data_IF_002111552998
#
_entry.id   IF_002111552998
#
_cell.length_a   1.000
_cell.length_b   1.000
_cell.length_c   1.000
_cell.angle_alpha   90.00
_cell.angle_beta   90.00
_cell.angle_gamma   90.00
#
_symmetry.space_group_name_H-M   'P 1'
#
loop_
_entity.id
_entity.type
_entity.pdbx_description
1 polymer ?
#
# COMPACT_ATOMS: atom_id res chain seq x y z
N UNK A 1 -3.72 23.95 2.80
CA UNK A 1 -3.84 22.41 2.38
C UNK A 1 -3.06 21.86 1.09
N UNK A 2 -3.34 20.35 0.84
CA UNK A 2 -3.12 19.51 0.21
C UNK A 2 -4.72 19.09 -0.49
N UNK A 3 -4.94 19.39 -1.93
CA UNK A 3 -6.61 18.87 -2.29
C UNK A 3 -6.04 17.65 -2.72
N UNK A 4 -6.85 16.36 -2.25
CA UNK A 4 -7.06 15.24 -3.05
C UNK A 4 -7.88 15.19 -3.84
N UNK A 5 -7.96 14.70 -5.20
CA UNK A 5 -8.76 13.91 -5.77
C UNK A 5 -9.05 12.26 -6.18
N UNK A 6 -10.00 11.78 -5.44
CA UNK A 6 -10.43 10.17 -6.06
C UNK A 6 -10.97 10.14 -7.29
N UNK A 7 -10.12 8.88 -7.67
CA UNK A 7 -10.36 8.30 -8.66
C UNK A 7 -10.45 6.96 -8.89
N UNK A 8 -11.89 6.38 -9.58
CA UNK A 8 -11.68 4.94 -9.08
C UNK A 8 -10.70 4.21 -9.44
N UNK A 9 -10.36 3.32 -9.43
CA UNK A 9 -8.96 2.35 -9.74
C UNK A 9 -8.86 1.68 -10.94
N UNK A 10 -10.23 1.30 -11.03
CA UNK A 10 -10.55 0.35 -12.69
C UNK A 10 -11.13 1.69 -13.66
N UNK A 11 -10.93 3.18 -13.46
CA UNK A 11 -11.15 4.50 -14.20
C UNK A 11 -10.36 4.08 -15.69
N UNK A 12 -10.41 4.43 -16.86
CA UNK A 12 -10.11 4.03 -17.70
C UNK A 12 -9.02 5.33 -17.96
N UNK A 13 -8.27 4.51 -19.20
CA UNK A 13 -7.48 5.80 -19.04
C UNK A 13 -7.53 7.51 -19.06
N UNK A 14 -8.47 7.47 -19.93
CA UNK A 14 -8.99 8.54 -20.42
C UNK A 14 -9.71 9.57 -19.50
N UNK A 15 -10.39 8.71 -18.44
CA UNK A 15 -10.78 9.19 -17.10
C UNK A 15 -9.96 9.65 -16.08
N UNK A 16 -9.38 8.49 -15.92
CA UNK A 16 -7.49 9.27 -15.28
C UNK A 16 -6.95 10.35 -15.84
N UNK A 17 -6.73 10.55 -16.70
CA UNK A 17 -6.26 11.74 -17.71
C UNK A 17 -7.27 13.41 -17.68
N UNK A 18 -8.55 12.66 -17.26
CA UNK A 18 -9.16 13.98 -17.27
C UNK A 18 -8.92 14.49 -15.66
N UNK A 19 -8.74 13.56 -14.55
CA UNK A 19 -8.54 13.99 -13.36
C UNK A 19 -7.30 14.85 -12.87
N UNK A 20 -6.38 14.83 -13.66
CA UNK A 20 -5.41 15.74 -13.71
C UNK A 20 -5.81 17.31 -13.71
N UNK A 21 -5.44 17.80 -12.81
CA UNK A 21 -4.92 19.85 -12.95
C UNK A 21 -3.96 19.97 -13.18
N UNK A 22 -3.51 21.57 -13.56
CA UNK A 22 -2.01 21.76 -14.00
C UNK A 22 -1.63 21.70 -12.94
N UNK A 23 -2.05 22.44 -11.41
CA UNK A 23 -1.13 21.85 -9.97
C UNK A 23 -1.33 20.38 -9.26
N UNK A 24 -1.13 19.65 -10.07
CA UNK A 24 -1.34 18.16 -9.20
C UNK A 24 0.51 17.86 -9.61
N UNK A 25 0.39 17.33 -8.16
CA UNK A 25 1.65 17.14 -7.99
C UNK A 25 2.24 15.51 -7.89
N UNK A 26 1.03 14.66 -7.44
CA UNK A 26 1.54 13.27 -7.44
C UNK A 26 0.20 12.59 -7.75
N UNK A 27 0.63 11.31 -8.19
CA UNK A 27 -0.60 9.98 -8.36
C UNK A 27 0.08 9.49 -7.11
N UNK A 28 -0.85 8.63 -6.31
CA UNK A 28 -0.87 7.76 -5.29
C UNK A 28 -2.10 7.12 -5.14
N UNK A 29 -1.19 5.50 -5.30
CA UNK A 29 -1.90 4.33 -4.84
C UNK A 29 -1.35 3.31 -4.71
N UNK A 30 -2.43 2.55 -3.76
CA UNK A 30 -1.95 0.89 -2.82
C UNK A 30 -1.62 -0.06 -4.16
N UNK A 31 -0.62 -0.64 -3.95
CA UNK A 31 -0.23 -1.99 -4.87
C UNK A 31 -1.52 -2.80 -4.94
N UNK A 32 -1.81 -3.10 -3.30
CA UNK A 32 -3.10 -4.11 -3.03
C UNK A 32 -4.24 -2.80 -2.30
N UNK A 33 -5.19 -2.59 -2.29
CA UNK A 33 -6.07 -1.83 -1.71
C UNK A 33 -6.46 -2.35 -0.44
N UNK A 34 -6.54 -1.41 0.81
CA UNK A 34 -7.00 -1.88 2.54
C UNK A 34 -8.48 -1.28 2.43
N UNK A 35 -9.38 -1.96 2.44
CA UNK A 35 -9.81 -3.28 2.59
C UNK A 35 -10.14 -3.59 1.44
N UNK A 36 -10.38 -3.31 0.73
CA UNK A 36 -11.07 -4.03 -0.77
C UNK A 36 -10.63 -4.89 -1.80
N UNK A 37 -8.86 -5.00 -1.44
CA UNK A 37 -7.74 -5.99 -2.17
C UNK A 37 -8.15 -6.11 -3.16
N UNK A 38 -8.28 -4.51 -4.39
CA UNK A 38 -8.19 -4.66 -5.42
C UNK A 38 -6.98 -4.80 -5.94
N UNK A 39 -6.17 -4.97 -7.16
CA UNK A 39 -4.93 -4.95 -7.38
C UNK A 39 -4.82 -3.46 -8.63
N UNK A 40 -3.67 -2.94 -7.82
CA UNK A 40 -3.28 -1.39 -8.76
C UNK A 40 -2.82 -2.28 -9.86
N UNK A 41 -3.27 -1.48 -11.25
CA UNK A 41 -2.76 -1.53 -12.17
C UNK A 41 -1.60 -0.27 -12.94
N UNK A 42 -0.49 -0.25 -12.47
CA UNK A 42 0.51 0.20 -12.21
C UNK A 42 1.07 0.88 -13.41
N UNK A 43 0.97 -0.22 -14.59
CA UNK A 43 1.22 0.39 -15.57
C UNK A 43 0.65 1.23 -16.47
N UNK A 44 -1.05 1.06 -16.06
CA UNK A 44 -1.83 2.00 -16.74
C UNK A 44 -1.63 3.49 -16.09
N UNK A 45 -1.39 3.08 -14.83
CA UNK A 45 -1.32 4.42 -14.23
C UNK A 45 -0.05 5.53 -14.13
N UNK A 46 1.14 4.91 -14.21
CA UNK A 46 2.39 5.44 -14.34
C UNK A 46 2.02 5.87 -16.00
N UNK A 47 2.28 5.41 -16.86
CA UNK A 47 1.42 5.94 -18.06
C UNK A 47 0.77 7.05 -18.40
N UNK A 48 -0.06 7.25 -17.21
CA UNK A 48 -1.72 8.18 -16.96
C UNK A 48 -0.10 9.44 -16.53
N UNK A 49 0.07 9.32 -15.45
CA UNK A 49 1.13 9.93 -14.77
C UNK A 49 2.47 10.51 -15.51
N UNK A 50 3.16 10.21 -15.99
CA UNK A 50 4.11 10.39 -16.99
C UNK A 50 3.96 11.35 -18.03
N UNK A 51 3.02 10.98 -18.77
CA UNK A 51 2.74 11.75 -19.63
C UNK A 51 1.84 13.34 -19.64
N UNK A 52 1.40 13.50 -18.12
CA UNK A 52 1.10 14.38 -17.23
C UNK A 52 2.17 15.07 -16.32
N UNK A 53 3.64 14.82 -16.64
CA UNK A 53 4.61 14.88 -15.82
C UNK A 53 4.69 14.98 -14.41
N UNK A 54 3.98 13.77 -14.29
CA UNK A 54 3.69 13.79 -12.37
C UNK A 54 4.36 12.49 -11.99
N UNK A 55 4.87 12.45 -10.82
CA UNK A 55 5.68 10.79 -10.16
C UNK A 55 4.41 10.39 -10.03
N UNK A 56 4.38 8.83 -10.07
CA UNK A 56 4.01 8.07 -9.40
C UNK A 56 4.66 7.43 -7.90
N UNK A 57 3.72 7.71 -7.16
CA UNK A 57 3.71 6.74 -5.82
C UNK A 57 3.28 5.72 -5.57
N UNK A 58 3.66 4.52 -4.81
CA UNK A 58 2.70 3.29 -5.38
C UNK A 58 2.94 2.94 -3.57
N UNK A 59 2.48 3.28 -2.63
CA UNK A 59 2.15 2.01 -1.59
C UNK A 59 2.15 0.24 -1.81
N UNK A 60 3.36 -0.16 -1.28
CA UNK A 60 3.66 -1.47 -1.71
C UNK A 60 3.45 -2.56 -0.35
N UNK A 61 3.26 -1.81 0.65
CA UNK A 61 3.08 -2.51 2.47
C UNK A 61 2.79 -4.12 1.95
N UNK A 62 1.92 -3.96 1.36
CA UNK A 62 1.18 -5.33 1.66
C UNK A 62 1.30 -6.43 0.06
N UNK A 63 2.18 -5.82 -0.42
CA UNK A 63 2.53 -6.72 -1.89
C UNK A 63 4.57 -7.16 -1.35
N UNK A 64 5.16 -6.20 -0.65
CA UNK A 64 5.93 -6.18 -0.13
C UNK A 64 6.84 -6.33 -1.34
N UNK A 65 8.20 -6.04 -1.08
CA UNK A 65 9.80 -6.14 -2.58
C UNK A 65 9.84 -7.86 -2.84
N UNK A 66 9.28 -8.83 -2.52
CA UNK A 66 8.91 -10.24 -2.67
C UNK A 66 8.47 -11.04 -3.99
N UNK A 67 7.23 -10.12 -3.40
CA UNK A 67 5.92 -10.48 -3.92
C UNK A 67 6.22 -9.42 -5.37
N UNK A 68 6.18 -8.06 -5.37
CA UNK A 68 5.75 -7.36 -6.23
C UNK A 68 6.97 -6.09 -6.30
N UNK A 69 7.64 -5.75 -7.29
CA UNK A 69 8.43 -4.85 -7.27
C UNK A 69 8.07 -3.75 -7.85
N UNK A 70 7.43 -2.57 -7.73
CA UNK A 70 6.51 -1.04 -8.85
C UNK A 70 7.59 -0.64 -9.60
N UNK A 71 8.59 -0.68 -9.20
CA UNK A 71 9.81 -0.05 -9.53
C UNK A 71 9.66 -0.37 -11.39
N UNK A 72 10.02 -2.09 -11.54
CA UNK A 72 9.62 -2.87 -12.64
C UNK A 72 8.47 -2.54 -13.87
N UNK A 73 7.68 -1.96 -13.17
CA UNK A 73 6.06 -1.36 -14.07
C UNK A 73 6.16 -0.12 -14.25
N UNK A 74 6.89 0.83 -14.04
CA UNK A 74 7.19 2.32 -13.94
C UNK A 74 6.42 2.96 -12.95
N UNK A 75 6.29 3.09 -11.43
CA UNK A 75 6.40 3.57 -10.13
C UNK A 75 7.81 4.54 -9.98
N UNK A 76 7.50 5.86 -9.74
CA UNK A 76 8.90 6.72 -9.63
C UNK A 76 9.05 6.65 -7.90
N UNK A 77 8.53 6.12 -7.28
CA UNK A 77 8.46 6.25 -5.68
C UNK A 77 7.45 4.95 -4.95
N UNK A 78 8.37 4.38 -4.16
CA UNK A 78 7.80 3.09 -3.60
C UNK A 78 7.91 3.61 -2.01
N UNK A 79 6.56 3.28 -1.24
CA UNK A 79 6.61 3.80 0.09
C UNK A 79 6.35 2.18 0.88
N UNK A 80 6.91 2.20 1.96
CA UNK A 80 5.94 0.77 2.75
C UNK A 80 5.95 1.32 4.61
N UNK A 81 4.74 0.70 4.42
CA UNK A 81 4.89 0.65 6.15
C UNK A 81 5.94 -0.59 6.70
N UNK A 82 7.14 -0.09 7.49
CA UNK A 82 7.80 -0.86 7.87
C UNK A 82 7.71 -1.68 9.14
N UNK A 83 6.12 -1.23 9.68
CA UNK A 83 5.35 -1.97 10.81
C UNK A 83 5.06 -2.90 10.52
N UNK A 84 4.84 -3.36 9.06
CA UNK A 84 3.82 -4.59 8.39
C UNK A 84 4.78 -5.59 8.38
N UNK A 85 4.62 -6.24 7.18
CA UNK A 85 5.58 -7.17 6.74
C UNK A 85 7.16 -7.31 6.90
N UNK A 86 7.70 -5.78 7.19
CA UNK A 86 9.02 -6.19 6.83
C UNK A 86 9.51 -5.93 8.28
N UNK A 87 9.03 -5.32 9.59
CA UNK A 87 9.23 -6.12 10.71
C UNK A 87 8.43 -7.56 10.93
N UNK A 88 7.61 -7.56 11.37
CA UNK A 88 6.68 -8.76 11.10
C UNK A 88 6.23 -9.43 12.03
N UNK A 89 6.62 -8.45 13.07
CA UNK A 89 6.15 -8.84 14.69
C UNK A 89 5.43 -7.50 15.62
N UNK A 90 4.79 -6.52 14.78
CA UNK A 90 3.96 -5.12 15.27
C UNK A 90 4.67 -4.72 16.40
N UNK A 91 5.75 -4.77 16.80
CA UNK A 91 6.59 -4.33 17.79
C UNK A 91 7.46 -2.78 17.88
N UNK A 92 7.14 -2.02 16.85
CA UNK A 92 7.30 -1.01 16.24
C UNK A 92 6.77 -0.25 14.93
N UNK A 93 6.40 0.90 15.19
CA UNK A 93 5.70 1.88 13.90
C UNK A 93 7.13 2.15 13.39
N UNK A 94 7.06 2.53 11.66
CA UNK A 94 7.80 3.01 11.21
C UNK A 94 7.63 3.12 9.37
N UNK A 95 8.42 3.59 8.81
CA UNK A 95 8.38 3.38 7.26
C UNK A 95 9.44 4.05 6.70
N UNK A 96 9.62 3.69 5.22
CA UNK A 96 10.80 3.66 4.22
C UNK A 96 10.12 4.24 3.18
N UNK A 97 10.81 5.55 2.19
CA UNK A 97 11.14 5.91 0.92
C UNK A 97 12.05 5.58 0.28
N UNK A 98 11.50 5.02 -1.11
CA UNK A 98 12.32 4.47 -2.17
C UNK A 98 12.38 4.92 -3.06
N UNK A 99 13.35 5.89 -3.69
CA UNK A 99 12.83 5.94 -4.92
C UNK A 99 13.55 5.96 -6.13
N UNK A 100 12.98 5.60 -7.30
CA UNK A 100 13.74 5.06 -8.89
C UNK A 100 14.95 6.27 -8.99
N UNK A 101 14.99 7.50 -8.71
CA UNK A 101 16.19 8.34 -9.18
C UNK A 101 15.45 8.44 -11.09
N UNK A 102 14.81 7.84 -11.13
CA UNK A 102 14.27 8.04 -13.13
C UNK A 102 13.51 9.14 -13.50
N UNK A 103 12.49 9.46 -12.55
CA UNK A 103 12.06 10.87 -12.67
C UNK A 103 11.91 12.19 -12.75
N UNK A 104 11.85 12.73 -14.01
CA UNK A 104 12.85 13.89 -14.92
C UNK A 104 12.40 15.04 -14.11
N UNK A 105 12.31 15.83 -12.77
CA UNK A 105 11.82 16.63 -11.92
C UNK A 105 12.14 17.78 -12.42
N UNK A 106 13.55 18.32 -13.22
CA UNK A 106 13.53 19.54 -14.17
C UNK A 106 12.37 19.67 -15.21
N UNK A 107 12.24 18.75 -16.27
CA UNK A 107 11.58 18.10 -17.42
C UNK A 107 10.06 18.70 -16.86
N UNK A 108 9.83 18.33 -15.51
CA UNK A 108 8.44 18.03 -14.95
C UNK A 108 7.43 20.09 -15.07
N UNK A 109 8.91 20.54 -14.07
CA UNK A 109 8.35 22.15 -14.15
C UNK A 109 7.45 22.15 -13.06
N UNK A 110 6.90 21.37 -12.04
CA UNK A 110 6.20 21.11 -10.95
C UNK A 110 6.89 21.38 -9.73
N UNK A 111 7.98 21.30 -9.94
CA UNK A 111 9.14 20.91 -8.67
C UNK A 111 9.99 21.96 -8.34
N UNK A 112 9.41 23.26 -8.50
CA UNK A 112 10.60 24.34 -8.12
C UNK A 112 11.82 24.21 -6.79
N UNK A 113 10.60 23.83 -5.40
CA UNK A 113 11.45 22.77 -4.60
C UNK A 113 12.64 22.51 -4.70
N UNK A 114 12.56 21.58 -5.65
CA UNK A 114 14.05 20.39 -6.00
C UNK A 114 14.71 21.23 -6.71
N UNK A 115 14.15 22.25 -7.89
CA UNK A 115 15.10 22.48 -9.42
C UNK A 115 15.55 23.77 -9.02
N UNK A 116 14.90 24.72 -8.00
CA UNK A 116 15.46 25.97 -7.92
C UNK A 116 16.24 26.07 -6.71
N UNK A 117 17.21 26.99 -6.86
CA UNK A 117 17.58 27.26 -5.18
C UNK A 117 17.43 27.37 -4.41
N UNK A 118 17.41 26.92 -3.15
CA UNK A 118 16.94 26.39 -1.85
C UNK A 118 17.67 27.45 -0.99
N UNK A 119 16.59 28.68 0.14
CA UNK A 119 17.32 29.57 0.61
C UNK A 119 17.39 29.01 2.13
N UNK A 120 16.45 27.54 2.37
CA UNK A 120 16.59 27.46 3.76
C UNK A 120 17.84 25.74 3.30
N UNK A 121 18.68 26.16 2.53
CA UNK A 121 20.17 24.92 2.55
C UNK A 121 20.90 25.39 1.32
N UNK A 122 21.49 26.36 1.84
CA UNK A 122 22.47 27.47 1.37
C UNK A 122 22.42 27.25 -0.01
N UNK A 123 21.00 27.66 -0.33
CA UNK A 123 20.94 28.09 -1.49
C UNK A 123 21.19 26.81 -3.19
N UNK A 124 21.13 25.91 -2.60
CA UNK A 124 21.52 24.90 -3.63
C UNK A 124 20.13 24.65 -4.33
N UNK A 125 20.04 23.90 -5.65
CA UNK A 125 19.20 23.57 -6.42
C UNK A 125 19.48 21.62 -6.13
N UNK A 126 18.47 21.25 -5.56
CA UNK A 126 18.68 19.75 -5.26
C UNK A 126 19.18 19.06 -6.43
N UNK A 127 18.34 18.69 -7.45
CA UNK A 127 18.81 18.23 -8.92
C UNK A 127 20.14 18.49 -9.63
N UNK A 128 20.72 19.64 -9.52
CA UNK A 128 22.09 20.39 -10.31
C UNK A 128 22.97 19.51 -9.36
N UNK A 129 23.17 20.08 -7.70
CA UNK A 129 23.45 19.03 -7.04
C UNK A 129 23.95 17.81 -6.74
N UNK A 130 22.92 16.73 -6.79
CA UNK A 130 23.10 15.37 -6.29
C UNK A 130 22.34 14.78 -7.39
N UNK A 131 21.76 15.12 -8.40
CA UNK A 131 21.00 14.56 -9.45
C UNK A 131 19.85 13.68 -9.27
N UNK A 132 20.09 12.60 -9.64
CA UNK A 132 19.09 11.25 -9.28
C UNK A 132 18.49 11.16 -7.93
N UNK A 133 19.20 11.55 -6.71
CA UNK A 133 19.04 11.77 -5.40
C UNK A 133 18.51 12.97 -4.99
N UNK A 134 18.21 13.57 -5.65
CA UNK A 134 17.40 15.00 -5.10
C UNK A 134 16.24 14.64 -4.20
N UNK A 135 15.73 13.91 -4.31
CA UNK A 135 14.48 13.93 -4.00
C UNK A 135 14.30 13.29 -2.35
N UNK A 136 15.14 12.00 -2.26
CA UNK A 136 15.52 11.71 -1.01
C UNK A 136 16.66 12.78 -0.15
N UNK A 137 17.35 13.32 -1.02
CA UNK A 137 18.32 14.28 -0.43
C UNK A 137 17.81 15.42 0.41
N UNK A 138 16.75 16.17 -0.33
CA UNK A 138 15.83 17.08 0.10
C UNK A 138 14.78 16.39 1.32
N UNK A 139 14.60 15.68 1.52
CA UNK A 139 13.97 14.82 2.36
C UNK A 139 14.46 14.34 3.68
N UNK A 140 15.50 14.13 3.54
CA UNK A 140 16.67 14.33 4.75
C UNK A 140 17.26 15.70 5.03
N UNK A 141 17.74 16.35 4.13
CA UNK A 141 18.50 17.77 4.26
C UNK A 141 17.26 18.66 4.70
N UNK A 142 16.01 18.55 4.72
CA UNK A 142 15.10 19.58 5.35
C UNK A 142 13.88 18.54 6.14
N UNK A 143 13.09 18.06 5.58
CA UNK A 143 12.37 17.52 6.60
C UNK A 143 12.14 16.62 7.35
N UNK A 144 13.40 15.70 7.40
CA UNK A 144 13.74 15.46 8.33
C UNK A 144 14.60 16.00 9.69
N UNK A 145 15.79 16.78 9.10
CA UNK A 145 16.50 18.12 10.14
C UNK A 145 15.41 18.48 10.93
N UNK A 146 14.32 19.64 10.05
CA UNK A 146 13.22 20.61 10.65
C UNK A 146 12.29 19.71 11.71
N UNK A 147 11.87 19.06 11.31
CA UNK A 147 11.12 17.95 11.98
C UNK A 147 11.43 17.12 13.12
N UNK A 148 12.62 16.78 13.17
CA UNK A 148 12.96 15.53 14.00
C UNK A 148 12.60 14.32 13.84
N UNK A 149 11.81 13.75 12.58
CA UNK A 149 11.04 12.52 12.48
C UNK A 149 12.44 11.48 12.49
N UNK A 150 13.02 11.40 13.16
CA UNK A 150 14.59 9.91 12.71
C UNK A 150 14.10 9.19 13.23
N UNK A 151 14.51 8.03 12.82
CA UNK A 151 14.07 6.39 12.97
C UNK A 151 14.94 6.23 14.13
N UNK A 152 14.62 5.48 15.99
CA UNK A 152 16.18 5.02 16.14
C UNK A 152 16.30 4.13 15.99
N UNK A 153 17.94 4.08 16.29
CA UNK A 153 18.68 2.94 15.73
C UNK A 153 18.61 1.47 16.50
N UNK A 154 17.93 1.55 17.61
CA UNK A 154 17.15 0.04 17.55
C UNK A 154 15.85 -0.44 16.97
N UNK A 155 15.30 0.79 16.78
CA UNK A 155 14.72 0.43 15.88
C UNK A 155 14.51 -0.18 14.10
N UNK A 156 15.61 0.19 14.16
CA UNK A 156 16.20 -0.05 12.65
C UNK A 156 16.92 -1.11 12.50
N UNK A 157 17.61 -1.39 14.11
CA UNK A 157 18.43 -2.78 14.00
C UNK A 157 17.03 -3.80 13.88
N UNK A 158 15.83 -3.61 14.55
CA UNK A 158 14.61 -4.75 14.46
C UNK A 158 13.90 -5.11 12.96
N UNK A 159 13.67 -3.57 12.34
CA UNK A 159 13.63 -3.31 10.88
C UNK A 159 14.79 -4.60 10.18
N UNK A 160 16.24 -4.30 10.26
CA UNK A 160 16.90 -5.27 9.66
C UNK A 160 16.42 -6.73 10.16
N UNK A 161 16.67 -6.96 10.95
CA UNK A 161 16.13 -8.24 11.46
C UNK A 161 15.09 -8.98 10.74
N UNK A 162 14.00 -8.08 11.02
CA UNK A 162 13.03 -8.25 10.38
C UNK A 162 12.69 -8.81 8.51
N UNK A 163 13.46 -8.07 8.25
CA UNK A 163 14.09 -8.48 6.20
C UNK A 163 14.82 -9.86 6.14
N UNK A 164 15.47 -10.22 7.63
CA UNK A 164 16.37 -10.70 6.29
C UNK A 164 15.48 -12.35 6.73
N UNK A 165 14.41 -12.26 7.13
CA UNK A 165 13.60 -13.06 7.14
C UNK A 165 12.33 -13.01 6.40
N UNK A 166 11.95 -11.98 5.57
CA UNK A 166 10.80 -11.33 4.87
C UNK A 166 10.15 -12.57 3.89
N UNK A 167 11.38 -12.81 2.61
CA UNK A 167 10.60 -14.06 1.98
C UNK A 167 10.39 -14.92 2.53
N UNK A 168 10.98 -15.42 3.80
CA UNK A 168 10.20 -17.13 4.27
C UNK A 168 9.25 -16.79 5.11
N UNK A 169 8.66 -15.55 5.42
CA UNK A 169 7.55 -15.29 6.40
C UNK A 169 6.72 -15.08 5.13
N UNK A 170 7.11 -14.48 4.38
CA UNK A 170 5.79 -13.85 3.44
C UNK A 170 5.48 -15.27 2.31
N UNK A 171 6.28 -16.23 1.50
CA UNK A 171 6.19 -16.91 0.86
C UNK A 171 5.22 -18.19 1.90
N UNK A 172 5.20 -18.28 3.44
CA UNK A 172 4.81 -19.36 4.15
C UNK A 172 3.30 -18.25 4.44
N UNK A 173 3.08 -17.38 4.52
CA UNK A 173 1.80 -16.44 4.69
C UNK A 173 1.08 -16.56 4.03
N UNK A 174 1.75 -16.45 2.57
CA UNK A 174 0.59 -16.82 0.79
C UNK A 174 0.07 -18.29 0.86
N UNK A 175 1.26 -19.01 0.95
CA UNK A 175 0.59 -20.69 1.17
C UNK A 175 -0.74 -20.55 1.69
N UNK A 176 0.03 -20.36 3.48
CA UNK A 176 -1.50 -20.56 4.52
C UNK A 176 -2.64 -19.98 4.18
N UNK A 177 -2.78 -18.68 3.89
CA UNK A 177 -3.67 -17.56 3.22
C UNK A 177 -4.34 -18.44 2.05
N UNK A 178 -3.69 -18.51 0.88
CA UNK A 178 -4.75 -19.47 0.09
C UNK A 178 -4.86 -20.71 0.28
N UNK A 179 -5.18 -21.41 1.39
CA UNK A 179 -5.30 -22.77 2.09
C UNK A 179 -6.79 -22.18 2.81
N UNK A 180 -6.38 -21.38 3.65
CA UNK A 180 -7.21 -20.23 3.88
C UNK A 180 -8.79 -20.15 3.01
N UNK A 181 -8.46 -19.50 2.25
CA UNK A 181 -9.38 -18.48 1.04
C UNK A 181 -9.97 -20.11 0.28
N UNK A 182 -9.46 -20.81 0.22
CA UNK A 182 -10.14 -22.43 -0.43
C UNK A 182 -11.00 -22.92 0.45
N UNK A 183 -10.24 -23.14 1.93
CA UNK A 183 -11.32 -23.25 2.80
C UNK A 183 -12.60 -22.60 2.69
N UNK A 184 -12.86 -21.33 3.36
CA UNK A 184 -13.41 -20.54 3.64
C UNK A 184 -14.77 -20.40 2.38
N UNK A 185 -14.28 -20.26 0.86
CA UNK A 185 -14.88 -20.63 -0.43
C UNK A 185 -15.59 -21.85 -0.20
N UNK A 186 -15.78 -22.78 0.40
CA UNK A 186 -16.39 -23.73 0.36
C UNK A 186 -16.72 -24.27 1.78
N UNK A 187 -16.88 -23.23 2.69
CA UNK A 187 -17.08 -23.20 3.72
C UNK A 187 -18.82 -22.91 3.90
N UNK A 188 -20.10 -23.65 4.52
CA UNK A 188 -21.24 -23.75 4.48
C UNK A 188 -22.07 -22.54 4.95
N UNK A 189 -21.63 -21.96 5.86
CA UNK A 189 -21.41 -21.03 6.41
C UNK A 189 -20.70 -19.66 6.43
N UNK A 190 -19.93 -19.43 5.00
CA UNK A 190 -19.42 -18.23 4.53
C UNK A 190 -20.33 -18.38 3.16
N UNK A 191 -20.47 -16.58 3.33
CA UNK A 191 -21.42 -15.99 2.09
C UNK A 191 -20.69 -15.99 0.81
N UNK A 192 -19.19 -15.08 1.15
CA UNK A 192 -18.55 -14.36 0.06
C UNK A 192 -16.84 -14.60 0.70
N UNK A 193 -15.76 -14.60 0.00
CA UNK A 193 -14.38 -14.57 0.72
C UNK A 193 -13.85 -13.37 -0.78
N UNK A 194 -13.26 -12.79 0.00
CA UNK A 194 -12.11 -11.24 -0.75
C UNK A 194 -11.13 -11.98 -0.32
N UNK A 195 -10.30 -11.93 -2.02
CA UNK A 195 -8.72 -12.05 -1.91
C UNK A 195 -8.38 -12.30 -3.54
N UNK A 196 -7.26 -11.35 -3.99
CA UNK A 196 -7.19 -11.23 -5.34
C UNK A 196 -7.57 -12.56 -6.28
N UNK A 197 -6.65 -13.80 -5.72
CA UNK A 197 -6.65 -15.18 -5.98
C UNK A 197 -8.07 -15.55 -6.64
N UNK A 198 -9.09 -15.43 -5.96
CA UNK A 198 -10.55 -15.63 -6.13
C UNK A 198 -11.74 -14.78 -6.42
N UNK A 199 -10.60 -13.39 -7.25
CA UNK A 199 -11.71 -12.46 -7.55
C UNK A 199 -13.05 -13.03 -8.93
N UNK A 200 -14.16 -13.14 -9.10
CA UNK A 200 -14.52 -13.40 -10.35
C UNK A 200 -14.63 -12.32 -11.28
N UNK A 201 -14.02 -11.17 -11.37
CA UNK A 201 -13.97 -9.80 -12.36
C UNK A 201 -12.49 -10.15 -12.64
N UNK A 202 -12.55 -10.19 -14.63
CA UNK A 202 -11.47 -10.91 -15.46
C UNK A 202 -10.41 -9.65 -15.20
N UNK A 203 -10.78 -8.57 -15.07
CA UNK A 203 -9.63 -7.52 -15.49
C UNK A 203 -8.75 -7.70 -13.95
N UNK A 204 -9.26 -7.29 -12.87
CA UNK A 204 -8.48 -8.18 -11.59
C UNK A 204 -7.87 -9.49 -11.77
N UNK A 205 -8.16 -10.95 -11.78
CA UNK A 205 -7.61 -11.69 -12.28
C UNK A 205 -6.42 -11.50 -13.31
N UNK A 206 -6.28 -10.83 -14.09
CA UNK A 206 -5.20 -10.50 -15.50
C UNK A 206 -4.67 -9.40 -14.65
N UNK A 207 -5.09 -8.81 -13.82
CA UNK A 207 -3.49 -7.79 -13.34
C UNK A 207 -2.90 -8.90 -12.04
N UNK A 208 -3.88 -9.71 -11.45
CA UNK A 208 -3.28 -10.64 -10.36
C UNK A 208 -1.71 -11.51 -10.58
N UNK A 209 -2.39 -11.89 -12.21
CA UNK A 209 -1.53 -12.92 -12.60
C UNK A 209 -0.26 -12.39 -13.66
N UNK A 210 -0.32 -11.17 -13.64
CA UNK A 210 0.96 -10.34 -13.85
C UNK A 210 1.65 -9.59 -13.12
N UNK A 211 1.22 -9.12 -12.00
CA UNK A 211 1.86 -8.78 -10.66
C UNK A 211 2.40 -9.66 -9.79
N UNK A 212 1.32 -10.59 -9.48
CA UNK A 212 1.81 -11.80 -8.33
C UNK A 212 1.75 -12.91 -8.78
N UNK A 213 3.11 -13.28 -9.62
CA UNK A 213 2.82 -14.76 -10.09
C UNK A 213 3.40 -15.60 -8.80
N UNK A 214 4.37 -15.11 -8.03
CA UNK A 214 3.97 -15.96 -6.64
C UNK A 214 3.56 -15.46 -5.52
N UNK A 215 1.72 -15.00 -5.66
CA UNK A 215 0.60 -14.80 -4.41
C UNK A 215 0.43 -13.07 -4.29
N UNK A 216 -0.67 -13.01 -3.94
CA UNK A 216 -1.02 -11.84 -3.74
C UNK A 216 -1.34 -11.10 -2.22
N UNK A 217 -0.23 -11.95 -1.18
CA UNK A 217 -0.55 -11.50 0.51
C UNK A 217 -1.01 -13.08 0.98
N UNK A 218 -1.06 -11.93 2.05
CA UNK A 218 -1.70 -12.85 3.34
C UNK A 218 -3.15 -12.19 3.93
N UNK A 219 -3.31 -11.15 3.33
CA UNK A 219 -4.95 -10.64 3.83
C UNK A 219 -6.00 -10.64 3.04
N UNK A 220 -7.20 -11.44 3.19
CA UNK A 220 -8.35 -11.45 2.97
C UNK A 220 -9.75 -11.05 3.79
N UNK A 221 -11.09 -10.75 3.29
CA UNK A 221 -11.89 -10.64 3.89
C UNK A 221 -13.05 -11.81 3.35
N UNK A 222 -13.82 -11.84 4.55
CA UNK A 222 -15.14 -12.80 4.27
C UNK A 222 -16.43 -12.34 4.90
N UNK A 223 -17.30 -12.67 4.64
CA UNK A 223 -18.60 -12.49 4.88
C UNK A 223 -19.48 -14.24 5.69
N UNK A 224 -19.46 -13.94 6.69
CA UNK A 224 -20.20 -15.14 7.02
C UNK A 224 -21.79 -15.03 7.05
N UNK A 225 -22.15 -16.05 6.95
CA UNK A 225 -23.88 -15.91 6.65
C UNK A 225 -24.93 -15.28 8.19
N UNK A 226 -25.36 -14.28 8.19
CA UNK A 226 -26.28 -13.86 9.15
C UNK A 226 -25.72 -12.54 9.64
N UNK A 227 -25.93 -11.94 10.42
CA UNK A 227 -25.72 -10.51 11.15
C UNK A 227 -24.75 -10.41 11.29
N UNK A 228 -24.27 -8.74 12.17
CA UNK A 228 -22.90 -8.50 12.41
C UNK A 228 -23.07 -9.13 14.12
N UNK A 229 -24.13 -9.56 14.43
CA UNK A 229 -23.77 -10.22 16.18
C UNK A 229 -23.04 -11.57 15.87
N UNK A 230 -23.54 -12.41 14.68
CA UNK A 230 -22.94 -13.76 14.70
C UNK A 230 -21.31 -13.43 14.19
N UNK A 231 -21.16 -12.36 13.49
CA UNK A 231 -19.86 -12.09 13.14
C UNK A 231 -18.50 -12.01 14.60
N UNK A 232 -19.35 -11.34 15.35
CA UNK A 232 -18.82 -11.03 16.58
C UNK A 232 -18.83 -12.52 17.46
N UNK A 233 -19.66 -12.65 17.20
CA UNK A 233 -19.89 -14.12 17.91
C UNK A 233 -18.53 -15.26 17.53
N UNK A 234 -18.73 -15.45 15.78
CA UNK A 234 -17.71 -16.03 15.58
C UNK A 234 -16.18 -16.13 15.60
N UNK A 235 -15.57 -14.62 15.56
CA UNK A 235 -14.84 -13.71 16.28
C UNK A 235 -14.31 -14.40 17.54
N UNK A 236 -15.01 -14.30 18.87
CA UNK A 236 -15.27 -14.60 20.05
C UNK A 236 -14.94 -15.76 20.61
N UNK A 237 -14.92 -16.72 19.59
CA UNK A 237 -14.71 -18.02 19.91
C UNK A 237 -13.61 -18.61 19.20
N UNK A 238 -12.75 -17.64 18.94
CA UNK A 238 -11.53 -18.05 17.91
C UNK A 238 -10.26 -18.46 18.96
N UNK A 239 -10.26 -19.62 18.61
CA UNK A 239 -8.70 -19.57 19.82
C UNK A 239 -7.49 -19.44 19.25
N UNK A 240 -7.20 -19.92 18.10
CA UNK A 240 -5.64 -19.44 16.94
C UNK A 240 -5.48 -17.62 16.98
N UNK A 241 -6.58 -17.35 16.14
CA UNK A 241 -6.45 -15.97 15.64
C UNK A 241 -6.94 -15.23 16.94
N UNK A 242 -6.35 -13.95 16.96
CA UNK A 242 -6.13 -13.11 17.99
C UNK A 242 -6.74 -11.74 17.44
N UNK A 243 -7.85 -11.15 17.95
CA UNK A 243 -8.63 -10.21 18.21
C UNK A 243 -7.80 -9.08 17.95
N UNK A 244 -6.89 -8.31 16.86
CA UNK A 244 -6.46 -7.63 17.35
C UNK A 244 -6.02 -6.27 15.86
N UNK A 245 -6.00 -5.37 15.69
CA UNK A 245 -6.26 -4.09 14.74
C UNK A 245 -4.86 -4.35 13.85
N UNK A 246 -4.30 -5.10 13.38
CA UNK A 246 -2.79 -5.00 12.27
C UNK A 246 -2.81 -5.86 11.54
N UNK A 247 -2.15 -5.83 10.95
CA UNK A 247 -1.56 -6.86 9.85
C UNK A 247 -0.55 -7.10 9.73
N UNK A 248 0.06 -8.21 8.74
CA UNK A 248 0.86 -9.04 8.39
C UNK A 248 1.99 -8.97 9.64
N UNK A 249 1.55 -9.54 10.94
CA UNK A 249 2.35 -9.83 11.65
C UNK A 249 2.45 -11.77 11.80
N UNK A 250 3.91 -12.43 12.36
CA UNK A 250 3.44 -13.87 12.02
C UNK A 250 2.40 -14.37 12.73
N UNK A 251 2.05 -13.81 13.91
CA UNK A 251 0.52 -14.21 14.51
C UNK A 251 -0.74 -14.30 13.47
N UNK A 252 -1.56 -15.31 13.36
CA UNK A 252 -2.75 -15.31 12.59
C UNK A 252 -3.67 -14.19 13.80
N UNK A 253 -4.11 -12.84 12.75
CA UNK A 253 -4.97 -12.19 13.77
C UNK A 253 -6.38 -12.02 12.87
N UNK A 254 -7.24 -11.60 13.22
CA UNK A 254 -8.55 -11.11 12.81
C UNK A 254 -9.55 -9.89 13.27
N UNK A 255 -10.09 -9.11 12.51
CA UNK A 255 -11.17 -8.38 12.70
C UNK A 255 -12.42 -7.92 12.32
N UNK A 256 -13.34 -7.45 13.07
CA UNK A 256 -14.47 -6.96 12.59
C UNK A 256 -14.78 -5.62 12.23
N UNK A 257 -14.35 -5.24 11.01
CA UNK A 257 -14.02 -4.11 10.56
C UNK A 257 -14.75 -2.44 11.02
N UNK A 258 -16.18 -3.21 10.75
CA UNK A 258 -17.44 -2.72 11.22
C UNK A 258 -17.22 -1.68 12.95
N UNK A 259 -16.62 -2.63 13.65
CA UNK A 259 -16.87 -3.06 15.12
C UNK A 259 -15.41 -2.23 15.88
N UNK A 260 -14.35 -2.27 14.50
CA UNK A 260 -13.17 -1.74 15.24
C UNK A 260 -12.21 -0.72 14.79
N UNK A 261 -11.75 -1.04 13.33
CA UNK A 261 -10.95 0.17 12.76
C UNK A 261 -12.04 1.05 12.05
N UNK A 262 -13.04 1.22 11.68
CA UNK A 262 -14.39 1.60 10.63
C UNK A 262 -15.46 1.99 11.96
N UNK A 263 -15.29 1.82 13.27
CA UNK A 263 -16.51 2.25 14.06
C UNK A 263 -16.90 3.50 14.42
N UNK A 264 -16.17 4.05 13.57
CA UNK A 264 -16.53 5.98 13.49
C UNK A 264 -17.31 6.07 12.22
N UNK A 265 -17.22 5.18 11.14
CA UNK A 265 -18.05 5.18 9.86
C UNK A 265 -19.48 5.19 9.85
N UNK A 266 -20.52 5.87 9.32
CA UNK A 266 -21.55 5.59 8.64
C UNK A 266 -21.86 4.22 8.14
N UNK A 267 -23.51 3.66 8.34
CA UNK A 267 -23.23 2.69 7.47
C UNK A 267 -22.97 2.77 5.94
N UNK A 268 -23.89 4.25 5.56
CA UNK A 268 -23.33 4.31 4.01
C UNK A 268 -21.70 4.46 3.88
N UNK A 269 -21.03 5.22 4.74
CA UNK A 269 -19.14 4.84 4.56
C UNK A 269 -19.09 3.64 4.01
N UNK A 270 -19.68 2.64 5.91
CA UNK A 270 -19.30 1.34 5.26
C UNK A 270 -19.09 0.86 4.16
N UNK A 271 -20.68 0.99 3.43
CA UNK A 271 -21.23 0.33 2.48
C UNK A 271 -20.37 0.50 0.94
N UNK A 272 -19.97 2.35 1.14
CA UNK A 272 -19.23 2.40 -0.04
C UNK A 272 -17.62 1.71 0.42
N UNK A 273 -17.38 1.55 1.09
CA UNK A 273 -15.80 0.89 1.42
C UNK A 273 -16.30 -0.79 0.99
N UNK A 274 -17.41 -1.04 1.30
CA UNK A 274 -17.45 -2.69 0.76
C UNK A 274 -17.73 -3.75 1.82
N UNK A 275 -17.80 -2.83 3.29
CA UNK A 275 -17.72 -3.10 4.47
C UNK A 275 -19.35 -3.76 4.77
N UNK A 276 -19.97 -4.64 4.65
CA UNK A 276 -21.43 -5.12 5.27
C UNK A 276 -21.32 -5.49 7.01
#
# INVERSE_FOLDING_TARGET
>A
GIECIWVDVDASYDEILKAFKPNTKAVFGEMIANPALTVFDIEKWAKASHVKHVPLIVDSTFATPYLCRPFEWGADIVVHSTTKYLDGHAVQGGGVIIDSGKFDWEASGKFASLTEPNPSYHGISFTKAVGPAAFVTKIRAILLRDTGATISPFHSFLFLQGLETLSLRVERHVENALKVVQYLKNHPQVEEVHHPSVTEDETQKELYAKYFPNGGGSIFTFEIKGDAKKAQEFIDHLELFSLLANVADVKSLVIHPATTTHSQCTEEELLDQGIK
#
